data_IF_906129553839
#
_entry.id   IF_906129553839
#
_cell.length_a   1.000
_cell.length_b   1.000
_cell.length_c   1.000
_cell.angle_alpha   90.00
_cell.angle_beta   90.00
_cell.angle_gamma   90.00
#
_symmetry.space_group_name_H-M   'P 1'
#
loop_
_entity.id
_entity.type
_entity.pdbx_description
1 polymer ?
#
# COMPACT_ATOMS: atom_id res chain seq x y z
N UNK A 1 1.31 0.66 -5.32
CA UNK A 1 0.16 -0.44 -5.12
C UNK A 1 0.94 -1.57 -4.21
N UNK A 2 1.66 -2.37 -5.05
CA UNK A 2 2.17 -3.82 -4.42
C UNK A 2 2.84 -3.52 -2.98
N UNK A 3 2.96 -2.39 -2.07
CA UNK A 3 3.36 -2.40 -1.07
C UNK A 3 1.86 -2.57 -0.29
N UNK A 4 0.75 -1.90 -0.25
CA UNK A 4 -0.52 -2.43 -0.02
C UNK A 4 -1.21 -3.27 0.24
N UNK A 5 -1.15 -4.49 -1.19
CA UNK A 5 -1.37 -5.68 -1.81
C UNK A 5 -0.24 -6.58 -0.32
N UNK A 6 0.77 -7.15 -0.65
CA UNK A 6 2.14 -7.54 0.06
C UNK A 6 1.52 -7.58 1.92
N UNK A 7 1.19 -6.14 2.57
CA UNK A 7 0.93 -6.04 3.71
C UNK A 7 -0.33 -6.51 4.17
N UNK A 8 -1.39 -6.59 3.24
CA UNK A 8 -2.71 -6.67 3.73
C UNK A 8 -2.59 -8.42 3.34
N UNK A 9 -1.94 -8.96 2.50
CA UNK A 9 -1.62 -10.53 2.72
C UNK A 9 -1.03 -10.72 3.73
N UNK A 10 0.01 -10.14 4.05
CA UNK A 10 0.80 -10.65 5.20
C UNK A 10 -0.33 -10.50 7.40
N UNK A 11 -0.59 -9.73 7.08
CA UNK A 11 -1.81 -9.56 7.73
C UNK A 11 -2.68 -10.83 8.20
N UNK A 12 -3.41 -11.27 6.74
CA UNK A 12 -4.04 -12.20 6.24
C UNK A 12 -3.52 -13.43 7.03
N UNK A 13 -1.92 -13.64 6.37
CA UNK A 13 -1.65 -14.91 6.81
C UNK A 13 -1.20 -15.39 8.10
N UNK A 14 -1.23 -14.39 8.75
CA UNK A 14 -0.58 -13.74 10.35
C UNK A 14 -1.62 -14.42 11.39
N UNK A 15 -2.89 -14.36 10.36
CA UNK A 15 -4.80 -14.26 10.65
C UNK A 15 -4.61 -13.04 12.15
N UNK A 16 -5.11 -13.83 13.75
CA UNK A 16 -5.45 -13.03 14.40
C UNK A 16 -4.18 -12.35 15.27
N UNK A 17 -3.15 -12.87 14.82
CA UNK A 17 -1.70 -12.66 15.75
C UNK A 17 -1.28 -11.35 15.22
N UNK A 18 -2.22 -11.25 13.38
CA UNK A 18 -1.24 -10.50 12.59
C UNK A 18 -1.68 -9.00 12.99
N UNK A 19 -2.91 -9.21 13.16
CA UNK A 19 -3.85 -7.90 14.15
C UNK A 19 -3.60 -7.38 15.23
N UNK A 20 -2.78 -7.77 15.79
CA UNK A 20 -2.17 -7.51 17.22
C UNK A 20 -1.36 -6.48 16.79
N UNK A 21 -0.23 -5.53 17.98
CA UNK A 21 0.67 -5.12 17.88
C UNK A 21 1.71 -5.83 18.78
N UNK A 22 1.45 -7.29 18.55
CA UNK A 22 2.46 -7.90 18.50
C UNK A 22 3.33 -8.58 17.90
N UNK A 23 2.82 -8.74 16.44
CA UNK A 23 3.65 -8.34 15.38
C UNK A 23 3.72 -7.67 14.69
N UNK A 24 4.82 -6.89 13.83
CA UNK A 24 4.77 -5.50 13.03
C UNK A 24 3.90 -5.38 12.00
N UNK A 25 3.10 -6.49 11.20
CA UNK A 25 2.94 -6.35 9.88
C UNK A 25 1.40 -5.72 9.88
N UNK A 26 0.74 -5.66 10.71
CA UNK A 26 -0.25 -4.31 11.16
C UNK A 26 -0.23 -3.13 10.75
N UNK A 27 1.01 -2.89 11.39
CA UNK A 27 1.98 -1.29 11.22
C UNK A 27 2.36 -1.21 9.91
N UNK A 28 3.32 -2.12 9.34
CA UNK A 28 4.08 -2.33 8.02
C UNK A 28 2.38 -2.12 7.29
N UNK A 29 0.70 -2.85 7.57
CA UNK A 29 -0.36 -2.27 6.58
C UNK A 29 -0.25 -0.80 6.36
N UNK A 30 -0.59 -0.15 8.01
CA UNK A 30 -1.18 1.06 8.21
C UNK A 30 -0.04 1.92 7.35
N UNK A 31 1.15 1.96 7.48
CA UNK A 31 2.03 2.56 6.95
C UNK A 31 2.22 2.82 5.41
N UNK A 32 1.59 1.60 5.04
CA UNK A 32 2.30 0.89 3.03
C UNK A 32 1.07 2.15 2.97
N UNK A 33 -0.25 2.40 3.31
CA UNK A 33 -1.43 3.26 2.79
C UNK A 33 -1.02 4.60 2.45
N UNK A 34 -0.17 5.56 3.36
CA UNK A 34 0.37 6.66 3.01
C UNK A 34 1.28 6.83 1.73
N UNK A 35 1.76 5.41 1.33
CA UNK A 35 2.20 5.63 -0.56
C UNK A 35 1.90 5.38 -1.76
N UNK A 36 0.57 5.72 -1.37
CA UNK A 36 -0.33 5.60 -2.21
C UNK A 36 -1.34 7.06 -2.49
N UNK A 37 -1.05 8.51 -1.45
CA UNK A 37 -1.12 9.55 -1.24
C UNK A 37 -0.50 10.44 -1.29
N UNK A 38 0.86 9.99 -0.46
CA UNK A 38 1.61 11.35 -0.38
C UNK A 38 2.61 11.31 -1.76
N UNK A 39 3.45 12.73 -2.17
CA UNK A 39 4.37 12.90 -3.80
C UNK A 39 3.08 12.56 -4.97
N UNK A 40 2.38 12.84 -4.39
CA UNK A 40 1.02 12.38 -5.84
C UNK A 40 0.44 11.48 -5.41
N UNK A 41 -0.71 11.32 -5.65
CA UNK A 41 -1.65 10.13 -5.35
C UNK A 41 -1.34 9.43 -6.58
N UNK A 42 -1.89 7.87 -6.31
CA UNK A 42 -1.61 7.07 -7.62
C UNK A 42 -2.72 7.61 -8.65
N UNK A 43 -3.40 8.05 -8.87
CA UNK A 43 -4.69 8.57 -9.65
C UNK A 43 -3.63 9.89 -10.77
N UNK A 44 -3.05 10.70 -10.02
CA UNK A 44 -1.84 11.75 -10.45
C UNK A 44 -1.17 10.71 -10.88
N UNK A 45 -0.49 9.76 -10.62
CA UNK A 45 1.02 9.26 -11.36
C UNK A 45 -0.19 8.62 -12.54
N UNK A 46 -1.01 8.09 -12.62
CA UNK A 46 -1.78 7.45 -13.67
C UNK A 46 -1.73 8.56 -14.68
N UNK A 47 -2.50 9.39 -14.62
CA UNK A 47 -2.57 10.77 -15.24
C UNK A 47 -1.43 11.09 -15.85
N UNK A 48 -0.19 11.41 -15.37
CA UNK A 48 0.82 11.84 -16.00
C UNK A 48 1.64 10.52 -16.78
N UNK A 49 1.39 9.62 -16.42
CA UNK A 49 1.99 8.31 -17.17
C UNK A 49 0.89 7.96 -18.63
N UNK A 50 -0.05 8.83 -18.31
CA UNK A 50 -1.07 8.36 -19.42
C UNK A 50 -0.81 9.41 -20.14
N UNK A 51 -0.38 10.67 -20.03
CA UNK A 51 -0.12 11.91 -21.37
C UNK A 51 1.40 11.74 -21.42
N UNK A 52 2.21 10.77 -20.68
CA UNK A 52 3.23 10.95 -21.25
C UNK A 52 3.35 9.89 -22.42
N UNK A 53 2.52 8.80 -22.62
CA UNK A 53 2.60 7.48 -23.80
C UNK A 53 2.12 7.85 -24.63
N UNK A 54 0.39 8.73 -24.35
CA UNK A 54 -0.39 9.24 -25.34
C UNK A 54 -0.02 10.44 -26.46
N UNK A 55 1.19 10.71 -25.97
CA UNK A 55 1.64 11.96 -27.07
C UNK A 55 2.91 11.56 -28.40
#
# INVERSE_FOLDING_TARGET
NTAMEVTTEAVQILGGTGFTMDHPVERMMRDSKITQIYEGTNEIQKLVISGAILR
#
